data_IF_487330676175
#
_entry.id   IF_487330676175
#
_cell.length_a   1.000
_cell.length_b   1.000
_cell.length_c   1.000
_cell.angle_alpha   90.00
_cell.angle_beta   90.00
_cell.angle_gamma   90.00
#
_symmetry.space_group_name_H-M   'P 1'
#
loop_
_entity.id
_entity.type
_entity.pdbx_description
1 polymer ?
#
# COMPACT_ATOMS: atom_id res chain seq x y z
N UNK A 1 48.85 8.70 -3.93
CA UNK A 1 47.69 9.36 -4.25
C UNK A 1 47.14 8.25 -5.17
N UNK A 2 47.30 7.29 -5.89
CA UNK A 2 47.13 6.16 -6.62
C UNK A 2 45.94 5.36 -5.97
N UNK A 3 45.97 5.00 -4.42
CA UNK A 3 45.49 3.98 -4.08
C UNK A 3 44.18 4.54 -3.37
N UNK A 4 44.44 6.13 -3.22
CA UNK A 4 42.66 6.51 -2.83
C UNK A 4 41.98 6.68 -4.04
N UNK A 5 42.61 6.90 -5.28
CA UNK A 5 41.29 6.96 -6.34
C UNK A 5 41.38 5.59 -6.74
N UNK A 6 42.02 4.42 -6.61
CA UNK A 6 41.27 3.30 -6.86
C UNK A 6 40.21 2.86 -5.54
N UNK A 7 40.36 3.46 -4.78
CA UNK A 7 39.28 2.90 -3.57
C UNK A 7 38.01 3.47 -3.98
N UNK A 8 38.23 5.15 -4.54
CA UNK A 8 37.09 5.96 -4.51
C UNK A 8 36.38 5.02 -6.00
N UNK A 9 37.09 4.36 -6.55
CA UNK A 9 36.26 4.19 -8.11
C UNK A 9 35.87 2.75 -7.58
N UNK A 10 36.50 2.13 -6.77
CA UNK A 10 35.88 0.52 -6.42
C UNK A 10 34.46 0.94 -5.41
N UNK A 11 34.52 1.64 -4.61
CA UNK A 11 33.60 1.85 -3.74
C UNK A 11 32.31 2.52 -4.74
N UNK A 12 32.66 3.57 -5.37
CA UNK A 12 31.41 3.68 -6.58
C UNK A 12 30.87 3.10 -7.50
N UNK A 13 31.53 2.21 -8.08
CA UNK A 13 31.38 1.27 -8.94
C UNK A 13 30.34 0.29 -7.70
N UNK A 14 30.70 0.21 -6.23
CA UNK A 14 29.70 -0.84 -5.36
C UNK A 14 28.73 -0.61 -5.81
N UNK A 15 28.51 1.01 -5.48
CA UNK A 15 26.92 1.62 -5.46
C UNK A 15 26.09 1.25 -6.72
N UNK A 16 26.67 1.08 -7.91
CA UNK A 16 26.33 0.86 -8.97
C UNK A 16 25.30 -0.77 -8.85
N UNK A 17 25.80 -1.13 -7.90
CA UNK A 17 25.72 -2.91 -8.37
C UNK A 17 24.14 -2.92 -7.05
N UNK A 18 23.95 -1.92 -6.34
CA UNK A 18 22.68 -2.04 -5.34
C UNK A 18 21.51 -1.70 -6.20
N UNK A 19 20.22 -2.84 -5.84
CA UNK A 19 19.08 -2.46 -6.55
C UNK A 19 18.06 -1.15 -5.68
N UNK A 20 18.07 0.27 -6.20
CA UNK A 20 16.82 1.28 -5.74
C UNK A 20 16.08 0.09 -5.18
N UNK A 21 16.48 0.06 -3.86
CA UNK A 21 15.06 -0.49 -2.93
C UNK A 21 14.34 0.32 -2.54
N UNK A 22 13.18 0.49 -3.49
CA UNK A 22 12.08 1.60 -2.92
C UNK A 22 11.02 0.79 -1.85
N UNK A 23 11.51 1.23 -0.55
CA UNK A 23 10.67 1.04 0.78
C UNK A 23 8.86 2.00 0.23
N UNK A 24 8.66 1.11 0.98
CA UNK A 24 7.12 1.51 1.08
C UNK A 24 7.09 2.65 1.99
N UNK A 25 7.24 3.82 1.43
CA UNK A 25 6.93 5.41 2.63
C UNK A 25 5.65 5.63 1.97
N UNK A 26 5.37 7.30 2.59
CA UNK A 26 4.42 8.42 2.05
C UNK A 26 4.47 8.12 0.78
N UNK A 27 5.08 8.39 -0.04
CA UNK A 27 4.97 7.88 -1.67
C UNK A 27 4.46 6.78 -2.06
N UNK A 28 4.62 5.73 -1.24
CA UNK A 28 4.11 4.26 -1.60
C UNK A 28 2.50 4.51 -1.51
N UNK A 29 2.11 5.15 -0.20
CA UNK A 29 0.78 5.49 -0.29
C UNK A 29 0.58 6.24 -1.04
N UNK A 30 0.97 7.25 -1.47
CA UNK A 30 0.27 8.24 -2.30
C UNK A 30 0.11 7.77 -3.86
N UNK A 31 0.71 6.71 -4.33
CA UNK A 31 0.78 6.26 -5.80
C UNK A 31 0.25 4.73 -5.94
N UNK A 32 0.04 4.42 -4.71
CA UNK A 32 -1.05 3.39 -4.47
C UNK A 32 -2.74 4.08 -4.74
N UNK A 33 -2.81 5.09 -4.15
CA UNK A 33 -3.86 5.92 -3.99
C UNK A 33 -4.43 6.69 -4.79
N UNK A 34 -3.52 6.74 -5.80
CA UNK A 34 -3.82 7.96 -6.96
C UNK A 34 -3.77 6.84 -7.99
N UNK A 35 -3.32 5.25 -8.11
CA UNK A 35 -3.89 4.81 -8.68
C UNK A 35 -5.16 4.06 -8.56
N UNK A 36 -5.85 3.69 -7.09
CA UNK A 36 -6.90 3.65 -6.84
C UNK A 36 -7.92 4.25 -7.58
N UNK A 37 -7.92 5.60 -6.94
CA UNK A 37 -8.70 7.11 -7.08
C UNK A 37 -8.77 7.01 -8.95
N UNK A 38 -7.82 6.65 -9.80
CA UNK A 38 -8.12 7.06 -11.01
C UNK A 38 -9.10 5.62 -11.70
N UNK A 39 -9.16 4.49 -10.76
CA UNK A 39 -10.14 3.60 -11.13
C UNK A 39 -11.48 3.41 -10.81
N UNK A 40 -12.41 4.30 -9.62
CA UNK A 40 -13.19 4.32 -9.02
C UNK A 40 -14.42 4.75 -10.05
N UNK A 41 -15.21 3.29 -9.69
CA UNK A 41 -16.75 4.11 -10.54
C UNK A 41 -17.43 5.06 -10.14
N UNK A 42 -17.85 5.93 -11.02
CA UNK A 42 -18.86 6.89 -10.55
C UNK A 42 -19.55 7.11 -8.62
N UNK A 43 -19.88 6.06 -8.53
CA UNK A 43 -20.60 5.77 -7.48
C UNK A 43 -19.50 6.11 -6.37
N UNK A 44 -18.75 4.77 -6.74
CA UNK A 44 -17.45 5.21 -5.64
C UNK A 44 -16.41 6.12 -5.69
N UNK A 45 -16.24 7.15 -6.85
CA UNK A 45 -15.82 8.02 -6.41
C UNK A 45 -16.74 9.49 -5.81
N UNK A 46 -18.03 9.39 -6.07
CA UNK A 46 -19.13 10.29 -5.18
C UNK A 46 -18.88 10.32 -3.47
N UNK A 47 -18.96 8.92 -3.58
CA UNK A 47 -19.31 8.46 -2.01
C UNK A 47 -17.88 8.87 -0.90
N UNK A 48 -16.54 8.33 -2.03
CA UNK A 48 -15.16 8.63 -1.24
C UNK A 48 -15.40 10.29 -1.44
N UNK A 49 -15.67 10.79 -2.22
CA UNK A 49 -15.40 12.37 -2.10
C UNK A 49 -16.57 12.94 -0.85
N UNK A 50 -18.00 12.46 -0.62
CA UNK A 50 -18.51 12.83 0.60
C UNK A 50 -17.56 12.45 2.10
N UNK A 51 -17.22 11.58 1.60
CA UNK A 51 -16.40 11.24 2.93
C UNK A 51 -14.62 11.87 3.51
N UNK A 52 -14.15 12.64 2.26
CA UNK A 52 -12.86 12.86 2.25
C UNK A 52 -13.31 14.22 3.01
N UNK A 53 -12.32 14.63 4.11
CA UNK A 53 -12.56 15.73 4.67
C UNK A 53 -12.03 17.20 3.55
N UNK A 54 -12.83 18.42 3.68
CA UNK A 54 -12.55 19.54 2.65
C UNK A 54 -10.93 19.71 2.36
N UNK A 55 -10.03 19.33 3.49
CA UNK A 55 -8.55 19.82 3.69
C UNK A 55 -7.96 18.74 2.79
N UNK A 56 -8.70 18.00 2.49
CA UNK A 56 -8.03 16.54 1.00
C UNK A 56 -8.31 17.08 0.03
N UNK A 57 -8.80 18.16 -0.62
CA UNK A 57 -9.32 18.86 -1.95
C UNK A 57 -9.85 17.98 -3.02
N UNK A 58 -10.30 16.76 -2.38
CA UNK A 58 -10.69 15.54 -3.36
C UNK A 58 -10.17 14.77 -3.38
N UNK A 59 -8.28 14.74 -2.64
CA UNK A 59 -7.72 13.60 -3.29
C UNK A 59 -7.03 12.74 -2.04
N UNK A 60 -8.15 11.55 -2.52
CA UNK A 60 -7.62 10.29 -1.44
C UNK A 60 -6.43 10.22 -1.34
N UNK A 61 -4.91 10.22 -2.02
CA UNK A 61 -3.89 9.95 -1.92
C UNK A 61 -3.58 11.14 -0.80
N UNK A 62 -4.07 12.08 -0.54
CA UNK A 62 -3.07 13.02 0.76
C UNK A 62 -4.05 12.54 1.72
N UNK A 63 -4.49 11.50 1.93
CA UNK A 63 -5.09 10.81 3.56
C UNK A 63 -4.67 9.46 3.83
N UNK A 64 -3.44 8.84 2.47
CA UNK A 64 -3.86 7.67 2.42
C UNK A 64 -2.34 7.42 3.45
N UNK A 65 -1.84 8.20 4.03
CA UNK A 65 -0.45 7.90 4.79
C UNK A 65 -0.73 7.86 6.44
N UNK A 66 -2.47 8.27 6.38
CA UNK A 66 -3.02 8.90 8.09
C UNK A 66 -2.58 8.02 8.83
N UNK A 67 -3.19 6.40 8.02
CA UNK A 67 -2.78 5.50 9.61
C UNK A 67 -1.42 5.27 9.85
N UNK A 68 -0.56 5.58 9.30
CA UNK A 68 1.07 5.41 9.78
C UNK A 68 1.18 6.40 10.70
N UNK A 69 0.31 7.39 11.06
CA UNK A 69 0.66 8.52 11.78
C UNK A 69 -0.02 8.25 12.93
N UNK A 70 -0.97 8.06 12.99
CA UNK A 70 -1.87 7.53 14.07
C UNK A 70 -1.61 6.42 14.59
N UNK A 71 -1.18 5.06 14.30
CA UNK A 71 -0.77 3.57 14.83
C UNK A 71 -0.08 3.91 16.08
N UNK A 72 0.82 5.11 16.53
CA UNK A 72 1.09 4.66 17.87
C UNK A 72 0.27 6.07 18.89
N UNK A 73 -0.53 6.45 18.19
CA UNK A 73 -1.93 7.28 18.99
C UNK A 73 -3.03 6.32 19.54
N UNK A 74 -3.00 5.45 18.51
CA UNK A 74 -4.47 4.29 18.43
C UNK A 74 -2.95 2.56 18.55
N UNK A 75 -2.63 2.29 19.85
CA UNK A 75 -1.77 1.40 19.41
C UNK A 75 -2.54 -0.09 19.29
N UNK A 76 -3.53 -0.11 19.45
CA UNK A 76 -4.92 -1.24 18.57
C UNK A 76 -4.40 -1.39 17.02
N UNK A 77 -4.11 -0.08 16.41
CA UNK A 77 -3.79 -0.37 14.78
C UNK A 77 -2.95 -0.80 14.39
N UNK A 78 -1.40 -0.95 15.16
CA UNK A 78 0.19 -0.79 14.69
C UNK A 78 -0.30 -2.49 14.70
N UNK A 79 -0.58 -3.63 14.91
CA UNK A 79 -0.70 -4.55 14.56
C UNK A 79 -1.50 -5.08 13.14
N UNK A 80 -2.49 -3.88 13.11
CA UNK A 80 -2.70 -3.63 11.23
C UNK A 80 -2.15 -3.74 10.22
N UNK A 81 -0.90 -2.64 10.38
CA UNK A 81 -0.03 -2.89 9.28
C UNK A 81 0.67 -3.22 8.59
N UNK A 82 0.87 -4.68 9.85
CA UNK A 82 1.57 -6.26 9.13
C UNK A 82 1.16 -7.27 9.25
N UNK A 83 2.06 -8.32 9.02
CA UNK A 83 1.46 -9.46 9.29
C UNK A 83 2.64 -10.54 9.45
N UNK A 84 2.93 -11.23 11.21
CA UNK A 84 4.09 -11.60 10.71
C UNK A 84 4.12 -13.09 10.50
N UNK A 85 5.10 -13.69 9.85
CA UNK A 85 5.32 -15.16 9.24
C UNK A 85 6.40 -15.41 10.58
N UNK A 86 6.70 -17.04 10.67
CA UNK A 86 7.17 -17.30 11.48
C UNK A 86 8.91 -17.59 11.24
N UNK A 87 9.68 -17.71 11.52
CA UNK A 87 10.80 -17.72 11.15
C UNK A 87 11.09 -19.18 10.33
N UNK A 88 12.37 -18.44 9.53
CA UNK A 88 12.50 -19.40 8.52
C UNK A 88 12.15 -20.14 7.43
N UNK A 89 10.30 -19.53 7.59
CA UNK A 89 9.90 -19.99 6.30
C UNK A 89 9.07 -18.88 5.22
N UNK A 90 9.46 -19.29 4.32
CA UNK A 90 9.04 -18.23 2.80
C UNK A 90 7.26 -18.63 2.53
N UNK A 91 6.63 -18.90 3.61
CA UNK A 91 5.49 -19.06 3.85
C UNK A 91 4.40 -18.34 4.64
N UNK A 92 3.54 -17.79 4.24
CA UNK A 92 2.79 -17.32 4.92
C UNK A 92 1.49 -18.37 5.37
N UNK A 93 1.57 -18.33 6.93
CA UNK A 93 0.49 -19.74 6.88
C UNK A 93 -0.03 -18.86 8.19
N UNK A 94 -1.37 -18.21 8.03
CA UNK A 94 -2.36 -17.90 9.12
C UNK A 94 -3.81 -18.80 9.31
N UNK A 95 -3.77 -19.33 10.72
CA UNK A 95 -4.73 -20.83 10.58
C UNK A 95 -6.16 -20.54 10.20
N UNK A 96 -6.38 -18.76 9.87
CA UNK A 96 -7.81 -18.70 9.51
C UNK A 96 -7.89 -19.18 7.91
N UNK A 97 -8.70 -19.86 7.59
CA UNK A 97 -8.68 -20.76 6.11
C UNK A 97 -9.18 -19.75 5.00
N UNK A 98 -9.62 -18.25 5.43
CA UNK A 98 -9.91 -17.39 4.87
C UNK A 98 -8.54 -16.64 4.09
N UNK A 99 -7.40 -16.82 5.24
CA UNK A 99 -5.96 -16.14 4.38
C UNK A 99 -5.27 -16.70 3.80
N UNK A 100 -5.07 -18.29 4.07
CA UNK A 100 -4.38 -19.46 3.53
C UNK A 100 -4.88 -19.79 1.65
N UNK A 101 -6.33 -19.70 1.72
CA UNK A 101 -6.65 -19.23 0.15
C UNK A 101 -5.94 -18.37 -0.59
N UNK A 102 -5.89 -17.56 -0.13
CA UNK A 102 -5.34 -16.19 -0.75
C UNK A 102 -4.13 -15.39 -0.92
N UNK A 103 -2.86 -16.22 -0.35
CA UNK A 103 -1.75 -15.77 0.17
C UNK A 103 -0.52 -15.78 -1.77
N UNK A 104 -1.17 -16.34 -2.00
CA UNK A 104 -0.63 -16.09 -3.35
C UNK A 104 -1.01 -15.03 -4.36
N UNK A 105 -2.17 -14.90 -4.07
CA UNK A 105 -2.81 -13.96 -4.38
C UNK A 105 -2.68 -12.39 -3.51
N UNK A 106 -1.86 -12.68 -2.19
CA UNK A 106 -1.30 -10.93 -1.87
C UNK A 106 -0.59 -10.89 -2.10
N UNK A 107 0.66 -11.56 -2.73
CA UNK A 107 1.86 -11.13 -3.31
C UNK A 107 1.89 -10.90 -4.78
N UNK A 108 0.90 -11.17 -5.74
CA UNK A 108 0.59 -11.03 -6.88
C UNK A 108 -0.42 -9.56 -6.65
N UNK A 109 -0.82 -9.30 -5.34
CA UNK A 109 -1.69 -8.07 -5.18
C UNK A 109 -1.45 -6.75 -4.67
N UNK A 110 -0.04 -7.41 -4.21
CA UNK A 110 0.86 -6.18 -3.23
C UNK A 110 1.35 -5.20 -4.86
N UNK A 111 2.14 -6.04 -5.57
CA UNK A 111 2.16 -5.18 -7.07
C UNK A 111 1.05 -4.77 -7.96
N UNK A 112 -0.20 -5.02 -7.18
CA UNK A 112 -1.23 -4.13 -7.89
C UNK A 112 -2.26 -3.81 -6.88
N UNK A 113 -1.58 -2.61 -5.75
CA UNK A 113 -2.23 -2.95 -4.53
C UNK A 113 -3.32 -1.34 -4.99
N UNK A 114 -3.00 -0.47 -6.04
CA UNK A 114 -4.03 0.81 -5.88
C UNK A 114 -5.16 -0.27 -7.19
N UNK A 115 -5.31 -1.43 -8.08
CA UNK A 115 -6.57 -1.42 -8.59
C UNK A 115 -7.19 -2.04 -7.41
N UNK A 116 -6.25 -3.00 -6.82
CA UNK A 116 -7.30 -3.57 -5.57
C UNK A 116 -7.69 -3.18 -5.04
N UNK A 117 -7.72 -1.81 -4.36
CA UNK A 117 -8.33 -0.91 -3.57
C UNK A 117 -9.44 -0.23 -4.27
N UNK A 118 -9.43 0.04 -5.64
CA UNK A 118 -10.47 0.26 -6.25
C UNK A 118 -11.38 -0.64 -6.57
N UNK A 119 -11.01 -1.91 -6.72
CA UNK A 119 -12.05 -3.05 -6.85
C UNK A 119 -12.98 -3.07 -5.20
N UNK A 120 -12.17 -2.94 -4.29
CA UNK A 120 -12.99 -3.10 -3.34
C UNK A 120 -13.84 -1.51 -3.02
N UNK A 121 -13.07 -0.56 -2.88
CA UNK A 121 -14.31 0.67 -2.97
C UNK A 121 -15.71 0.64 -3.88
N UNK A 122 -15.37 0.16 -5.08
CA UNK A 122 -16.57 -0.24 -6.36
C UNK A 122 -17.36 -1.12 -5.70
N UNK A 123 -16.85 -2.39 -5.15
CA UNK A 123 -17.79 -3.47 -4.49
C UNK A 123 -18.42 -2.95 -3.44
N UNK A 124 -17.86 -2.04 -2.35
CA UNK A 124 -18.46 -1.43 -0.97
C UNK A 124 -19.44 -0.76 -1.81
N UNK A 125 -19.41 0.30 -2.56
CA UNK A 125 -20.26 2.04 -2.68
C UNK A 125 -20.96 1.92 -3.23
N UNK A 126 -20.76 0.94 -4.72
CA UNK A 126 -21.32 -0.21 -6.01
C UNK A 126 -22.96 -0.76 -5.31
N UNK A 127 -22.73 -1.62 -4.44
CA UNK A 127 -23.30 -2.68 -3.83
C UNK A 127 -24.74 -1.65 -2.75
N UNK A 128 -24.31 -1.00 -2.20
CA UNK A 128 -24.92 0.23 -1.19
C UNK A 128 -26.01 0.61 -2.60
N UNK A 129 -25.67 1.05 -3.90
CA UNK A 129 -26.64 2.02 -4.16
C UNK A 129 -27.66 0.91 -4.55
N UNK A 130 -27.48 -0.50 -4.87
CA UNK A 130 -28.04 -1.52 -5.76
C UNK A 130 -29.19 -1.89 -4.55
N UNK A 131 -28.73 -1.83 -3.00
CA UNK A 131 -29.62 -2.10 -2.20
C UNK A 131 -30.43 -1.16 -1.51
N UNK A 132 -30.11 0.07 -1.81
CA UNK A 132 -31.58 1.22 -1.44
C UNK A 132 -32.18 2.15 -2.89
N UNK A 133 -32.22 0.64 -3.88
CA UNK A 133 -33.14 0.84 -4.75
C UNK A 133 -34.01 -0.23 -4.60
#
# INVERSE_FOLDING_TARGET
>A
MSHFSIQLVALLSLTLLLPNTHGWGDDGHVIVCKIAQARLSKTAAEAVQKLLLKSAEKELSSKCSWADHVHHIYPWSSALHYANTPDAVCSYNNSNDYFLSRSQIVNLRLAQAGVRLAAILNRVFDTKLSSSM
#
